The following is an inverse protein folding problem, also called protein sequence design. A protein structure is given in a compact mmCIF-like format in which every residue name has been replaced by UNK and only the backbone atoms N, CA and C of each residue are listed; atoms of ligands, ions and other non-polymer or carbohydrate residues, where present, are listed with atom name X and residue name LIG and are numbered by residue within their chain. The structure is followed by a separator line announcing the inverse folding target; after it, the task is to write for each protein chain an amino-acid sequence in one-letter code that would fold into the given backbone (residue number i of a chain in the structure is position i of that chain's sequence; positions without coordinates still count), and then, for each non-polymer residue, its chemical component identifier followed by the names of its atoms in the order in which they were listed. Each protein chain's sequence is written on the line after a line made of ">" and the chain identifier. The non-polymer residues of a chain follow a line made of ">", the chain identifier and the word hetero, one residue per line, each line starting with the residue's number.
data_IF_026915759052
#
_entry.id   IF_026915759052
#
_cell.length_a   1.000
_cell.length_b   1.000
_cell.length_c   1.000
_cell.angle_alpha   90.00
_cell.angle_beta   90.00
_cell.angle_gamma   90.00
#
_symmetry.space_group_name_H-M   'P 1'
#
loop_
_entity.id
_entity.type
_entity.pdbx_description
1 polymer ?
#
# COMPACT_ATOMS: atom_id res chain seq x y z
N UNK A 1 -25.63 5.29 -14.16
CA UNK A 1 -24.88 4.02 -14.03
C UNK A 1 -23.55 4.65 -12.86
N UNK A 2 -23.91 3.86 -11.84
CA UNK A 2 -22.79 3.33 -10.55
C UNK A 2 -22.78 2.46 -11.14
N UNK A 3 -20.97 2.32 -11.54
CA UNK A 3 -19.98 1.49 -11.31
C UNK A 3 -19.11 2.16 -10.08
N UNK A 4 -19.43 0.82 -9.23
CA UNK A 4 -18.51 0.82 -7.90
C UNK A 4 -17.24 0.97 -8.38
N UNK A 5 -16.83 2.06 -7.74
CA UNK A 5 -14.94 2.22 -6.86
C UNK A 5 -15.68 1.43 -5.47
N UNK A 6 -15.57 0.26 -5.15
CA UNK A 6 -15.59 -0.38 -4.24
C UNK A 6 -14.26 -0.06 -3.45
N UNK A 7 -14.13 0.61 -2.93
CA UNK A 7 -13.13 1.12 -1.81
C UNK A 7 -13.01 0.79 -0.55
N UNK A 8 -12.49 -0.20 -0.21
CA UNK A 8 -12.89 -0.79 1.09
C UNK A 8 -12.27 -0.27 2.13
N UNK A 9 -12.56 0.53 3.06
CA UNK A 9 -11.92 1.85 4.13
C UNK A 9 -12.05 0.77 5.44
N UNK A 10 -11.10 0.32 6.16
CA UNK A 10 -10.17 0.07 6.87
C UNK A 10 -10.06 1.28 8.28
N UNK A 11 -10.63 1.04 9.10
CA UNK A 11 -10.73 2.17 10.42
C UNK A 11 -10.31 1.51 11.82
N UNK A 12 -9.95 2.31 12.67
CA UNK A 12 -9.65 2.24 13.73
C UNK A 12 -7.91 1.10 13.91
N UNK A 13 -7.32 1.57 14.32
CA UNK A 13 -5.82 0.87 14.78
C UNK A 13 -6.30 -0.36 15.79
N UNK A 14 -5.71 -1.50 14.82
CA UNK A 14 -5.76 -2.90 15.75
C UNK A 14 -4.90 -3.98 14.63
N UNK A 15 -3.94 -4.68 15.30
CA UNK A 15 -2.73 -5.21 14.38
C UNK A 15 -2.94 -6.15 13.41
N UNK A 16 -4.16 -6.31 12.96
CA UNK A 16 -4.30 -7.04 12.10
C UNK A 16 -5.12 -6.59 10.75
N UNK A 17 -5.06 -5.26 10.95
CA UNK A 17 -5.66 -4.73 9.68
C UNK A 17 -4.51 -4.99 8.22
N UNK A 18 -3.57 -4.10 8.78
CA UNK A 18 -1.98 -4.76 8.14
C UNK A 18 -1.61 -5.87 7.05
N UNK A 19 -2.15 -6.80 8.47
CA UNK A 19 -2.22 -8.19 7.94
C UNK A 19 -2.66 -8.69 6.99
N UNK A 20 -4.36 -8.43 6.80
CA UNK A 20 -5.30 -8.44 6.07
C UNK A 20 -5.06 -7.51 4.60
N UNK A 21 -4.52 -6.79 4.72
CA UNK A 21 -3.94 -5.99 3.60
C UNK A 21 -2.49 -6.52 2.77
N UNK A 22 -1.73 -7.34 3.72
CA UNK A 22 -0.93 -7.87 2.84
C UNK A 22 -1.54 -8.97 2.67
N UNK A 23 -2.50 -10.03 3.11
CA UNK A 23 -2.86 -10.71 2.19
C UNK A 23 -3.88 -11.45 0.97
N UNK A 24 -4.67 -9.65 1.18
CA UNK A 24 -5.01 -9.49 0.19
C UNK A 24 -4.48 -8.96 -1.20
N UNK A 25 -3.03 -8.44 -0.84
CA UNK A 25 -1.98 -8.05 -1.80
C UNK A 25 -1.06 -9.01 -2.26
N UNK A 26 -1.13 -10.39 -1.22
CA UNK A 26 0.07 -11.35 -1.48
C UNK A 26 1.32 -11.07 -0.95
N UNK A 27 1.46 -9.62 -0.46
CA UNK A 27 3.02 -9.02 -0.50
C UNK A 27 3.26 -8.71 0.72
N UNK A 28 4.38 -8.91 2.05
CA UNK A 28 4.54 -8.12 3.61
C UNK A 28 5.37 -6.97 2.70
N UNK A 29 4.80 -5.89 2.83
CA UNK A 29 5.31 -4.44 2.31
C UNK A 29 4.87 -3.33 3.30
N UNK A 30 4.19 -3.89 4.14
CA UNK A 30 3.97 -2.46 5.36
C UNK A 30 4.87 -2.72 6.53
N UNK A 31 5.46 -1.22 6.49
CA UNK A 31 6.28 -1.09 7.93
C UNK A 31 5.66 -1.94 9.15
N UNK A 32 6.14 -2.69 10.07
CA UNK A 32 5.87 -3.39 11.34
C UNK A 32 6.94 -3.01 12.36
N UNK A 33 6.48 -3.06 13.51
CA UNK A 33 7.25 -2.64 14.79
C UNK A 33 7.34 -1.68 15.64
N UNK A 34 7.27 -1.35 16.70
CA UNK A 34 6.99 -1.39 18.14
C UNK A 34 7.51 0.69 18.08
N UNK A 35 7.95 1.33 17.11
CA UNK A 35 8.05 2.69 17.28
C UNK A 35 7.52 2.81 15.65
N UNK A 36 6.44 2.33 15.14
CA UNK A 36 6.14 3.11 13.85
C UNK A 36 4.84 3.05 13.91
N UNK A 37 4.20 4.74 14.49
CA UNK A 37 3.23 5.20 14.13
C UNK A 37 2.86 5.50 12.44
N UNK A 38 2.22 4.83 11.98
CA UNK A 38 1.53 5.20 10.71
C UNK A 38 0.80 6.92 11.21
N UNK A 39 1.51 7.60 10.69
CA UNK A 39 1.24 8.88 10.56
C UNK A 39 0.42 10.14 9.14
N UNK A 40 0.38 8.82 8.08
CA UNK A 40 0.06 9.08 7.13
C UNK A 40 -1.17 7.89 6.94
N UNK A 41 -2.16 8.53 5.71
CA UNK A 41 -3.20 7.42 5.07
C UNK A 41 -2.04 6.50 4.05
N UNK A 42 -2.28 5.33 3.98
CA UNK A 42 -2.07 4.45 2.71
C UNK A 42 -3.20 4.11 2.18
N UNK A 43 -3.32 4.49 0.92
CA UNK A 43 -3.91 4.30 -0.38
C UNK A 43 -3.54 3.36 -1.28
N UNK A 44 -4.09 2.07 -1.20
CA UNK A 44 -3.47 0.79 -1.96
C UNK A 44 -4.48 0.46 -3.08
N UNK A 45 -3.95 0.56 -4.39
CA UNK A 45 -5.18 -0.17 -5.33
C UNK A 45 -4.19 -1.28 -5.65
N UNK A 46 -5.01 -2.19 -5.68
CA UNK A 46 -4.87 -3.73 -6.63
C UNK A 46 -5.30 -3.38 -7.78
N UNK A 47 -4.58 -3.58 -8.78
CA UNK A 47 -4.95 -3.98 -10.25
C UNK A 47 -4.17 -4.95 -10.83
N UNK A 48 -5.30 -6.10 -11.03
CA UNK A 48 -5.82 -7.34 -11.81
C UNK A 48 -4.46 -6.90 -13.44
N UNK A 49 -3.71 -7.69 -13.47
CA UNK A 49 -2.69 -7.95 -14.63
C UNK A 49 -2.82 -8.67 -15.42
N UNK A 50 -4.07 -9.06 -16.33
CA UNK A 50 -5.04 -10.26 -16.82
C UNK A 50 -3.26 -10.69 -17.63
N UNK A 51 -3.13 -11.84 -17.77
CA UNK A 51 -2.50 -12.84 -18.42
C UNK A 51 -2.57 -12.96 -19.70
N UNK A 52 -2.92 -12.06 -20.82
CA UNK A 52 -2.67 -12.52 -22.49
C UNK A 52 -1.91 -13.05 -23.04
N UNK A 53 -1.96 -14.58 -22.57
CA UNK A 53 -1.59 -16.19 -23.12
C UNK A 53 -0.09 -15.99 -23.67
N UNK A 54 0.88 -14.93 -24.06
CA UNK A 54 2.14 -15.29 -24.32
C UNK A 54 3.40 -14.37 -23.49
N UNK A 55 3.34 -13.60 -22.08
CA UNK A 55 4.53 -13.48 -21.34
C UNK A 55 4.73 -14.22 -20.18
N UNK A 56 5.17 -15.40 -20.06
CA UNK A 56 5.91 -16.26 -18.67
C UNK A 56 6.85 -15.08 -17.66
N UNK A 57 6.63 -13.70 -17.58
CA UNK A 57 7.14 -12.71 -17.18
C UNK A 57 6.22 -11.91 -16.10
N UNK A 58 4.87 -12.11 -16.08
CA UNK A 58 3.86 -11.46 -15.19
C UNK A 58 4.57 -11.84 -13.66
N UNK A 59 5.78 -10.43 -13.28
CA UNK A 59 5.73 -10.14 -11.85
C UNK A 59 5.10 -8.93 -11.11
N UNK A 60 5.23 -9.58 -10.19
CA UNK A 60 4.49 -8.58 -9.34
C UNK A 60 4.76 -7.27 -9.19
N UNK A 61 4.33 -6.24 -9.10
CA UNK A 61 5.41 -4.81 -8.88
C UNK A 61 4.12 -3.98 -8.37
N UNK A 62 4.84 -2.89 -7.52
CA UNK A 62 4.39 -2.08 -7.37
C UNK A 62 4.85 -0.49 -7.78
N UNK A 63 4.18 0.63 -7.90
CA UNK A 63 4.16 1.85 -8.47
C UNK A 63 3.54 2.65 -7.19
N UNK A 64 4.54 4.00 -7.02
CA UNK A 64 4.27 4.76 -6.52
C UNK A 64 4.74 6.01 -6.65
N UNK A 65 3.99 7.29 -6.45
CA UNK A 65 4.43 8.53 -6.57
C UNK A 65 5.52 9.40 -5.76
N UNK A 66 5.16 8.75 -4.70
CA UNK A 66 6.10 9.32 -3.96
C UNK A 66 7.65 8.80 -3.75
N UNK A 67 7.72 7.56 -4.17
CA UNK A 67 8.97 6.55 -4.22
C UNK A 67 9.74 7.36 -5.43
N UNK A 68 10.77 7.35 -5.69
CA UNK A 68 11.69 7.38 -7.14
C UNK A 68 11.10 6.51 -8.37
N UNK A 69 10.56 7.36 -9.60
CA UNK A 69 10.03 7.00 -10.63
C UNK A 69 10.58 5.75 -11.05
N UNK A 70 9.88 4.74 -11.13
CA UNK A 70 10.16 3.12 -11.43
C UNK A 70 9.18 2.52 -11.01
N UNK A 71 9.14 1.10 -11.16
CA UNK A 71 8.41 -0.06 -10.96
C UNK A 71 9.21 -0.84 -9.75
N UNK A 72 8.66 -1.55 -8.57
CA UNK A 72 9.45 -2.15 -7.72
C UNK A 72 8.70 -3.61 -7.88
N UNK A 73 9.61 -4.33 -8.05
CA UNK A 73 9.47 -5.85 -8.06
C UNK A 73 10.02 -6.74 -6.88
N UNK A 74 10.67 -5.16 -5.70
CA UNK A 74 11.15 -6.28 -4.84
C UNK A 74 10.52 -4.88 -3.43
N UNK A 75 9.56 -5.82 -3.00
CA UNK A 75 8.43 -5.79 -1.97
C UNK A 75 9.59 -5.26 -0.47
N UNK A 76 10.44 -6.14 -0.26
CA UNK A 76 11.29 -5.29 1.04
C UNK A 76 12.10 -3.58 0.62
N UNK A 77 12.28 -3.41 -0.30
CA UNK A 77 12.08 -1.89 -0.99
C UNK A 77 11.49 -1.25 -1.12
N UNK A 78 9.99 -1.26 -1.34
CA UNK A 78 9.15 -0.86 -1.08
C UNK A 78 9.15 -0.56 0.57
N UNK A 79 9.06 -1.69 1.49
CA UNK A 79 9.00 -1.53 2.73
C UNK A 79 9.99 -0.45 3.60
N UNK A 80 11.03 -0.57 3.19
CA UNK A 80 12.19 0.61 3.22
C UNK A 80 11.93 1.87 2.78
N UNK A 81 11.61 1.56 1.46
CA UNK A 81 10.87 3.41 0.82
C UNK A 81 9.54 3.96 2.08
N UNK A 82 8.70 2.74 2.46
CA UNK A 82 7.54 3.50 3.50
C UNK A 82 8.45 4.01 4.99
N UNK A 83 9.05 3.17 5.49
CA UNK A 83 9.97 3.37 6.29
C UNK A 83 10.83 4.55 6.51
N UNK A 84 11.36 5.39 5.55
CA UNK A 84 11.71 6.06 5.00
C UNK A 84 11.06 7.14 5.04
N UNK A 85 9.95 7.16 4.33
CA UNK A 85 8.80 8.76 3.90
C UNK A 85 8.35 8.69 5.33
N UNK A 86 8.13 7.29 6.50
CA UNK A 86 7.50 7.85 7.92
C UNK A 86 8.44 8.69 8.36
N UNK A 87 9.74 8.71 8.84
CA UNK A 87 10.78 9.06 9.24
C UNK A 87 10.83 10.20 8.92
N UNK A 88 10.48 10.53 7.74
CA UNK A 88 10.88 12.26 7.68
C UNK A 88 9.98 13.14 8.04
N UNK A 89 9.20 12.90 8.41
CA UNK A 89 8.37 13.03 9.05
C UNK A 89 8.64 14.21 10.14
N UNK A 90 8.73 15.36 10.75
CA UNK A 90 9.11 15.94 11.88
C UNK A 90 8.14 15.52 12.78
N UNK A 91 8.78 14.89 14.21
CA UNK A 91 8.29 14.51 15.24
C UNK A 91 7.49 15.59 16.07
N UNK A 92 7.02 16.86 15.49
CA UNK A 92 6.32 18.12 15.41
C UNK A 92 5.23 17.74 15.04
N UNK A 93 4.91 16.59 14.27
CA UNK A 93 3.45 17.02 12.99
C UNK A 93 3.19 15.47 13.27
N UNK A 94 2.12 15.37 14.13
CA UNK A 94 0.92 13.89 14.87
C UNK A 94 0.57 13.39 13.57
N UNK A 95 0.03 13.90 12.09
CA UNK A 95 -0.31 13.70 10.92
C UNK A 95 -0.24 14.43 9.87
N UNK A 96 0.54 13.80 8.98
CA UNK A 96 0.35 14.14 7.52
C UNK A 96 -0.65 13.68 6.74
N UNK A 97 -1.37 14.81 6.26
CA UNK A 97 -2.76 14.66 5.67
C UNK A 97 -2.73 14.38 4.11
N UNK A 98 -0.99 13.76 3.74
CA UNK A 98 -0.57 13.41 2.37
C UNK A 98 -0.74 12.41 2.62
N UNK A 99 -1.71 11.62 1.91
CA UNK A 99 -1.71 10.15 1.86
C UNK A 99 -0.60 9.48 0.66
N UNK A 100 -0.22 7.98 1.07
CA UNK A 100 0.93 7.56 0.19
C UNK A 100 0.19 6.54 -0.69
N UNK A 101 -0.12 6.88 -1.84
CA UNK A 101 -0.16 6.25 -2.94
C UNK A 101 0.20 5.03 -3.51
N UNK A 102 -0.04 3.67 -3.21
CA UNK A 102 0.35 2.54 -3.85
C UNK A 102 -0.38 1.41 -4.93
N UNK A 103 0.03 1.42 -6.18
CA UNK A 103 -0.47 0.71 -7.33
C UNK A 103 0.18 -1.03 -7.09
N UNK A 104 -0.33 -1.86 -6.76
CA UNK A 104 0.27 -3.14 -6.67
C UNK A 104 -0.43 -3.74 -8.12
N UNK A 105 0.52 -4.26 -8.85
CA UNK A 105 0.06 -4.83 -10.56
C UNK A 105 0.56 -6.03 -9.83
N UNK A 106 -0.84 -7.01 -10.13
CA UNK A 106 -0.43 -8.65 -10.18
C UNK A 106 -1.68 -9.00 -10.65
N UNK A 107 -1.30 -10.62 -11.35
CA UNK A 107 -2.22 -11.30 -11.67
C UNK A 107 -3.17 -12.14 -10.84
N UNK A 108 -2.65 -12.39 -9.74
CA UNK A 108 -3.54 -12.75 -9.31
C UNK A 108 -4.52 -12.25 -7.87
N UNK A 109 -4.40 -11.02 -7.91
CA UNK A 109 -5.33 -9.74 -7.24
C UNK A 109 -6.51 -9.56 -7.63
N UNK A 110 -7.27 -8.98 -7.29
CA UNK A 110 -8.74 -8.65 -8.12
C UNK A 110 -8.89 -6.91 -7.87
N UNK A 111 -9.03 -6.64 -8.89
CA UNK A 111 -9.34 -4.89 -8.97
C UNK A 111 -9.99 -4.14 -7.97
N UNK A 112 -9.11 -3.42 -6.99
CA UNK A 112 -9.84 -3.26 -5.36
C UNK A 112 -8.83 -2.06 -5.05
N UNK A 113 -9.75 -0.94 -4.44
CA UNK A 113 -8.70 -0.18 -3.89
C UNK A 113 -9.05 0.00 -1.98
N UNK A 114 -8.14 0.38 -1.55
CA UNK A 114 -8.08 -0.49 -0.13
C UNK A 114 -7.43 1.35 1.08
N UNK A 115 -7.97 1.33 1.35
CA UNK A 115 -7.00 2.73 2.53
C UNK A 115 -7.10 2.38 3.92
N UNK A 116 -5.89 2.49 4.04
CA UNK A 116 -5.51 2.47 6.02
C UNK A 116 -5.31 3.87 5.98
N UNK A 117 -6.42 4.04 7.56
CA UNK A 117 -6.45 6.12 7.85
C UNK A 117 -5.46 5.54 9.14
N UNK A 118 -4.38 6.65 9.83
CA UNK A 118 -4.12 6.56 10.77
C UNK A 118 -4.95 6.90 11.43
N UNK A 119 -4.19 6.59 13.25
CA UNK A 119 -5.17 6.15 14.09
C UNK A 119 -5.49 7.80 14.97
N UNK A 120 -6.70 8.23 15.11
CA UNK A 120 -6.42 9.47 15.92
C UNK A 120 -6.82 8.60 17.45
N UNK A 121 -5.74 9.09 18.15
CA UNK A 121 -6.07 9.11 19.52
C UNK A 121 -6.06 9.76 20.54
#
# INVERSE_FOLDING_TARGET
>A
SIDKDESLVFGSQSSGKTSVLEEIAGHEFVPKGNNMVTCRSLELTLIDTPTGITNSNCKDYVECEQFALGQFDDFREVQNQLTRLNLDVPDSVAVVNQPINLKVYSPIVSNLSLVDLPGYI
#
